data_IF_161405947479
#
_entry.id   IF_161405947479
#
_cell.length_a   1.000
_cell.length_b   1.000
_cell.length_c   1.000
_cell.angle_alpha   90.00
_cell.angle_beta   90.00
_cell.angle_gamma   90.00
#
_symmetry.space_group_name_H-M   'P 1'
#
loop_
_entity.id
_entity.type
_entity.pdbx_description
1 polymer ?
#
# COMPACT_ATOMS: atom_id res chain seq x y z
N UNK A 1 4.74 4.45 -5.37
CA UNK A 1 3.22 5.25 -6.25
C UNK A 1 2.40 6.44 -5.83
N UNK A 2 2.83 7.65 -6.54
CA UNK A 2 2.14 8.40 -5.92
C UNK A 2 1.01 8.41 -6.29
N UNK A 3 0.09 8.42 -4.80
CA UNK A 3 -1.62 8.38 -5.15
C UNK A 3 -1.45 10.54 -5.03
N UNK A 4 -1.06 11.09 -4.55
CA UNK A 4 -1.18 12.45 -5.08
C UNK A 4 -0.05 13.30 -4.26
N UNK A 5 -0.13 14.52 -4.50
CA UNK A 5 1.26 15.20 -4.07
C UNK A 5 1.56 15.07 -2.86
N UNK A 6 1.04 14.69 -1.74
CA UNK A 6 1.13 14.78 -0.19
C UNK A 6 1.23 12.79 0.29
N UNK A 7 1.01 12.35 -0.62
CA UNK A 7 0.55 10.22 -0.29
C UNK A 7 1.14 9.54 -1.06
N UNK A 8 2.22 9.03 -0.36
CA UNK A 8 2.68 8.14 -1.20
C UNK A 8 2.76 6.34 -0.65
N UNK A 9 2.38 5.53 -1.37
CA UNK A 9 2.08 4.45 -0.81
C UNK A 9 2.81 3.43 -2.53
N UNK A 10 3.87 2.72 -1.23
CA UNK A 10 4.89 1.68 -1.89
C UNK A 10 4.81 0.16 -1.06
N UNK A 11 5.03 -0.69 -1.70
CA UNK A 11 5.12 -1.93 -1.53
C UNK A 11 6.05 -2.27 -0.15
N UNK A 12 7.29 -1.97 -0.35
CA UNK A 12 8.37 -2.10 -0.01
C UNK A 12 8.63 -1.21 1.36
N UNK A 13 8.44 0.10 0.94
CA UNK A 13 8.21 1.26 1.93
C UNK A 13 7.32 1.66 3.02
N UNK A 14 6.41 1.08 2.21
CA UNK A 14 4.73 1.33 2.86
C UNK A 14 3.83 2.82 2.85
N UNK A 15 4.09 3.60 3.52
CA UNK A 15 2.43 4.59 3.69
C UNK A 15 3.83 5.86 3.98
N UNK A 16 3.87 6.83 2.68
CA UNK A 16 4.54 7.99 3.08
C UNK A 16 3.07 9.35 3.35
N UNK A 17 3.02 9.77 3.87
CA UNK A 17 2.42 11.32 4.26
C UNK A 17 2.99 12.35 4.29
N UNK A 18 2.93 13.24 3.78
CA UNK A 18 3.15 14.78 3.75
C UNK A 18 2.92 15.39 3.88
N UNK A 19 2.63 16.34 5.05
CA UNK A 19 1.88 17.35 5.79
C UNK A 19 3.19 19.13 5.51
N UNK A 20 2.20 19.59 4.90
CA UNK A 20 2.80 21.49 4.71
C UNK A 20 1.53 22.25 5.67
N UNK A 21 2.12 22.13 6.85
CA UNK A 21 1.83 23.59 7.88
C UNK A 21 2.88 24.59 7.76
N UNK A 22 2.25 26.09 8.07
CA UNK A 22 3.09 27.09 8.34
C UNK A 22 4.14 27.34 7.38
N UNK A 23 5.33 26.39 7.83
CA UNK A 23 6.28 26.87 6.67
C UNK A 23 7.17 25.66 6.83
N UNK A 24 7.01 24.44 7.45
CA UNK A 24 7.44 23.32 7.80
C UNK A 24 6.74 22.24 6.51
N UNK A 25 7.46 21.20 6.28
CA UNK A 25 7.31 20.09 5.46
C UNK A 25 7.67 18.77 6.55
N UNK A 26 6.92 18.13 6.94
CA UNK A 26 6.49 17.52 8.04
C UNK A 26 6.04 15.68 7.27
N UNK A 27 7.20 14.97 6.88
CA UNK A 27 6.24 13.66 6.72
C UNK A 27 6.64 12.40 7.46
N UNK A 28 5.91 11.97 7.45
CA UNK A 28 5.92 10.35 8.47
C UNK A 28 5.67 9.49 7.12
N UNK A 29 6.87 8.47 7.38
CA UNK A 29 6.97 7.45 6.92
C UNK A 29 6.18 5.79 7.55
N UNK A 30 5.76 5.12 7.33
CA UNK A 30 5.34 4.12 8.29
C UNK A 30 5.71 2.30 7.02
N UNK A 31 6.00 1.60 7.84
CA UNK A 31 6.36 0.37 6.85
C UNK A 31 5.88 -0.96 7.73
N UNK A 32 4.82 -1.61 7.01
CA UNK A 32 3.63 -2.27 7.22
C UNK A 32 5.13 -3.95 7.51
N UNK A 33 5.40 -3.85 6.97
CA UNK A 33 6.43 -5.29 7.05
C UNK A 33 7.33 -5.06 7.55
N UNK A 34 8.10 -3.81 7.89
CA UNK A 34 9.30 -4.03 9.29
C UNK A 34 8.71 -3.46 10.51
N UNK A 35 7.34 -2.73 10.34
CA UNK A 35 6.33 -1.89 11.51
C UNK A 35 8.03 -0.68 11.61
N UNK A 36 8.44 0.04 11.17
CA UNK A 36 9.72 1.06 11.01
C UNK A 36 8.53 2.18 10.90
N UNK A 37 8.67 3.65 11.99
CA UNK A 37 7.74 4.65 11.70
C UNK A 37 9.27 5.35 11.56
N UNK A 38 8.84 6.64 10.80
CA UNK A 38 9.67 7.40 10.61
C UNK A 38 8.58 9.28 11.02
N UNK A 39 9.07 10.05 11.93
CA UNK A 39 9.06 11.48 11.77
C UNK A 39 9.93 12.28 10.93
N UNK A 40 10.19 12.62 9.89
CA UNK A 40 10.67 14.21 9.26
C UNK A 40 10.43 15.36 9.53
N UNK A 41 11.66 16.32 10.11
CA UNK A 41 10.73 18.09 9.84
C UNK A 41 11.55 18.68 9.05
N UNK A 42 11.53 19.36 7.91
CA UNK A 42 12.47 19.79 6.94
C UNK A 42 13.81 18.91 6.53
N UNK A 43 13.79 17.38 6.24
CA UNK A 43 14.26 16.36 5.61
C UNK A 43 15.21 16.07 7.53
N UNK A 44 14.55 16.84 8.15
CA UNK A 44 15.61 16.18 9.59
C UNK A 44 14.60 15.09 10.43
N UNK A 45 15.05 13.92 10.50
CA UNK A 45 14.46 12.65 11.48
C UNK A 45 14.38 13.22 13.20
N UNK A 46 13.67 13.96 13.42
CA UNK A 46 12.69 14.15 15.08
C UNK A 46 12.36 12.87 15.49
N UNK A 47 11.51 11.89 14.96
CA UNK A 47 11.49 10.46 15.50
C UNK A 47 11.47 9.25 14.86
N UNK A 48 11.51 8.62 15.41
CA UNK A 48 12.17 7.05 15.10
C UNK A 48 11.37 5.90 16.12
N UNK A 49 10.20 5.18 15.44
CA UNK A 49 9.48 4.11 16.30
C UNK A 49 9.29 2.91 15.43
N UNK A 50 9.55 2.11 16.21
CA UNK A 50 8.93 0.59 15.36
C UNK A 50 7.62 -0.29 16.34
N UNK A 51 6.62 -0.33 15.74
CA UNK A 51 5.34 -0.20 15.78
C UNK A 51 4.78 -1.01 14.84
N UNK A 52 4.13 -2.26 15.17
CA UNK A 52 3.07 -3.44 15.07
C UNK A 52 1.97 -3.25 14.97
N UNK A 53 1.41 -2.52 15.84
CA UNK A 53 -0.03 -2.17 16.39
C UNK A 53 -0.74 -1.25 15.12
N UNK A 54 -2.24 -1.68 14.95
CA UNK A 54 -2.83 -0.75 14.27
C UNK A 54 -3.15 0.74 14.72
N UNK A 55 -2.31 1.42 15.88
CA UNK A 55 -2.35 2.44 15.99
C UNK A 55 -1.02 3.27 16.27
N UNK A 56 -0.45 3.72 15.98
CA UNK A 56 0.57 5.19 15.86
C UNK A 56 0.57 6.26 16.73
N UNK A 57 1.04 6.86 16.99
CA UNK A 57 1.59 8.26 18.10
C UNK A 57 3.00 8.40 17.89
N UNK A 58 3.21 10.00 17.05
CA UNK A 58 4.62 10.37 17.76
C UNK A 58 4.08 11.81 17.94
N UNK A 59 5.02 12.25 18.79
CA UNK A 59 4.81 13.85 19.44
C UNK A 59 6.19 14.49 19.47
N UNK A 60 6.92 15.27 19.29
CA UNK A 60 7.48 15.79 18.87
C UNK A 60 7.34 17.77 18.44
N UNK A 61 8.72 18.73 18.69
CA UNK A 61 8.27 19.95 18.88
C UNK A 61 9.22 20.68 17.72
N UNK A 62 8.37 21.51 17.19
CA UNK A 62 8.91 22.67 16.42
C UNK A 62 9.18 23.61 16.77
N UNK A 63 9.99 24.28 17.06
CA UNK A 63 10.17 26.17 16.76
C UNK A 63 9.59 26.04 18.11
N UNK A 64 9.13 25.26 19.44
CA UNK A 64 8.70 25.31 20.54
C UNK A 64 7.21 25.10 20.59
N UNK A 65 6.66 24.72 19.41
CA UNK A 65 5.62 24.24 18.85
C UNK A 65 5.46 22.43 19.60
N UNK A 66 4.13 22.55 20.18
CA UNK A 66 3.59 20.82 20.00
C UNK A 66 2.95 20.01 18.81
N UNK A 67 3.76 19.09 18.33
CA UNK A 67 3.06 18.48 16.76
C UNK A 67 2.72 16.97 17.30
N UNK A 68 1.85 16.61 16.74
CA UNK A 68 1.19 15.30 17.16
C UNK A 68 0.99 14.36 15.47
N UNK A 69 1.58 13.69 15.09
CA UNK A 69 1.12 12.43 14.00
C UNK A 69 0.46 11.08 14.94
N UNK A 70 -0.93 11.40 14.39
CA UNK A 70 -1.30 9.89 15.16
C UNK A 70 -1.49 8.99 13.47
N UNK A 71 -1.60 7.81 13.41
CA UNK A 71 -1.91 7.18 12.54
C UNK A 71 -3.11 5.85 13.04
N UNK A 72 -3.73 5.97 12.04
CA UNK A 72 -4.69 4.21 12.95
C UNK A 72 -5.22 3.32 11.33
N UNK A 73 -4.96 2.65 11.66
CA UNK A 73 -5.27 1.49 10.57
C UNK A 73 -6.71 1.23 10.74
N UNK A 74 -8.32 1.64 10.28
CA UNK A 74 -9.22 0.91 10.81
C UNK A 74 -10.09 -0.34 10.54
N UNK A 75 -9.71 -0.65 9.32
CA UNK A 75 -9.56 -1.89 8.91
C UNK A 75 -9.01 -2.30 8.04
N UNK A 76 -7.66 -3.12 8.63
CA UNK A 76 -6.94 -4.29 7.90
C UNK A 76 -7.58 -4.98 6.25
N UNK A 77 -8.56 -4.97 6.51
CA UNK A 77 -9.12 -6.09 5.58
C UNK A 77 -9.24 -5.38 3.97
N UNK A 78 -10.04 -4.44 4.58
CA UNK A 78 -10.70 -3.56 3.86
C UNK A 78 -9.89 -2.29 3.27
N UNK A 79 -8.53 -2.43 3.62
CA UNK A 79 -7.31 -1.44 3.69
C UNK A 79 -7.70 -0.12 3.99
N UNK A 80 -8.43 0.42 4.82
CA UNK A 80 -8.45 1.63 5.49
C UNK A 80 -7.78 2.36 6.29
N UNK A 81 -6.98 3.50 6.63
CA UNK A 81 -6.21 3.70 7.54
C UNK A 81 -6.22 5.53 7.21
N UNK A 82 -5.69 6.07 8.53
CA UNK A 82 -5.77 7.52 8.64
C UNK A 82 -4.79 7.80 9.28
N UNK A 83 -4.11 9.14 8.35
CA UNK A 83 -3.24 9.68 9.26
C UNK A 83 -3.64 10.86 9.40
N UNK A 84 -3.42 11.78 10.86
CA UNK A 84 -3.24 12.87 11.36
C UNK A 84 -2.47 13.92 11.95
N UNK A 85 -2.38 14.79 11.63
CA UNK A 85 -1.40 15.85 12.29
C UNK A 85 -2.37 16.99 13.01
N UNK A 86 -1.96 16.52 14.36
CA UNK A 86 -2.03 17.93 15.42
C UNK A 86 -1.46 18.87 15.53
N UNK A 87 -1.48 19.87 16.20
CA UNK A 87 -0.72 20.57 16.60
C UNK A 87 -1.70 21.84 17.55
N UNK A 88 -0.68 21.48 18.84
CA UNK A 88 -1.15 21.92 20.05
C UNK A 88 -2.83 21.23 20.76
N UNK A 89 -2.30 20.09 20.06
CA UNK A 89 -3.78 19.19 20.37
C UNK A 89 -4.85 19.70 19.69
N UNK A 90 -5.18 20.21 19.13
CA UNK A 90 -6.01 20.74 17.70
C UNK A 90 -5.87 19.92 16.73
N UNK A 91 -6.44 19.26 15.69
CA UNK A 91 -6.59 18.42 14.74
C UNK A 91 -6.43 19.51 13.52
N UNK A 92 -5.57 19.44 12.32
CA UNK A 92 -4.81 20.65 11.71
C UNK A 92 -5.08 19.84 10.49
N UNK A 93 -4.69 18.69 10.12
CA UNK A 93 -5.07 17.74 8.87
C UNK A 93 -5.36 16.28 9.18
N UNK A 94 -6.17 15.54 8.06
CA UNK A 94 -6.14 14.37 8.26
C UNK A 94 -6.26 13.86 6.59
N UNK A 95 -5.75 12.83 6.65
CA UNK A 95 -5.80 11.84 5.29
C UNK A 95 -6.03 10.58 5.45
N UNK A 96 -7.30 10.30 4.81
CA UNK A 96 -7.91 8.87 4.88
C UNK A 96 -7.35 8.32 3.58
N UNK A 97 -7.27 7.28 3.93
CA UNK A 97 -6.43 6.08 2.86
C UNK A 97 -7.32 5.01 2.82
N UNK A 98 -7.72 4.47 1.16
CA UNK A 98 -8.28 3.92 1.39
C UNK A 98 -8.46 2.64 0.05
N UNK A 99 -8.54 1.57 0.21
CA UNK A 99 -8.26 0.56 -0.74
C UNK A 99 -9.15 0.59 -1.59
N UNK A 100 -9.77 0.28 -2.81
CA UNK A 100 -10.80 0.43 -3.63
C UNK A 100 -10.69 -0.97 -4.22
N UNK A 101 -11.65 -1.98 -4.22
CA UNK A 101 -11.66 -2.96 -4.96
C UNK A 101 -12.05 -2.99 -6.20
N UNK A 102 -10.32 -3.63 -7.45
CA UNK A 102 -11.19 -3.53 -8.77
C UNK A 102 -12.49 -4.10 -9.06
N UNK A 103 -12.71 -3.77 -10.47
CA UNK A 103 -14.85 -4.05 -10.87
C UNK A 103 -13.86 -5.88 -10.54
N UNK A 104 -15.04 -7.02 -10.72
CA UNK A 104 -14.64 -8.34 -10.69
C UNK A 104 -14.24 -8.55 -12.37
N UNK A 105 -13.53 -9.05 -12.57
CA UNK A 105 -13.07 -9.42 -13.96
C UNK A 105 -14.44 -10.14 -14.58
N UNK A 106 -14.68 -9.92 -15.65
CA UNK A 106 -16.51 -10.73 -16.05
C UNK A 106 -15.43 -12.30 -16.65
N UNK A 107 -16.72 -12.96 -16.69
CA UNK A 107 -16.04 -14.65 -16.54
C UNK A 107 -15.19 -15.29 -18.07
N UNK A 108 -15.37 -14.46 -18.90
CA UNK A 108 -14.44 -14.48 -20.06
C UNK A 108 -12.93 -13.96 -20.20
N UNK A 109 -12.52 -13.68 -18.77
CA UNK A 109 -10.97 -13.09 -18.64
C UNK A 109 -10.88 -14.72 -18.29
N UNK A 110 -11.35 -15.49 -17.62
CA UNK A 110 -11.44 -17.33 -17.48
C UNK A 110 -11.26 -17.88 -18.15
N UNK A 111 -11.67 -17.75 -19.64
CA UNK A 111 -12.05 -18.76 -20.44
C UNK A 111 -10.78 -18.98 -21.34
N UNK A 112 -8.92 -18.24 -21.65
CA UNK A 112 -8.17 -18.30 -22.19
C UNK A 112 -7.23 -19.30 -20.80
N UNK A 113 -6.96 -19.55 -19.81
CA UNK A 113 -6.44 -20.10 -19.69
C UNK A 113 -7.03 -21.46 -19.18
N UNK A 114 -8.67 -21.14 -19.20
CA UNK A 114 -9.31 -23.17 -19.47
C UNK A 114 -8.93 -23.67 -20.65
N UNK A 115 -9.02 -23.04 -21.66
CA UNK A 115 -8.62 -23.37 -23.16
C UNK A 115 -7.18 -23.70 -22.83
N UNK A 116 -6.20 -23.36 -22.53
CA UNK A 116 -4.55 -23.31 -22.84
C UNK A 116 -4.67 -24.67 -21.86
N UNK A 117 -5.20 -24.32 -20.81
CA UNK A 117 -4.95 -26.04 -19.98
C UNK A 117 -5.57 -26.95 -20.16
N UNK A 118 -7.05 -27.01 -21.04
CA UNK A 118 -7.31 -28.24 -21.79
C UNK A 118 -6.45 -28.75 -23.16
N UNK A 119 -5.89 -27.92 -24.23
CA UNK A 119 -5.25 -27.85 -25.00
C UNK A 119 -4.07 -28.84 -24.84
N UNK A 120 -3.00 -28.08 -23.60
CA UNK A 120 -2.20 -29.09 -22.45
C UNK A 120 -2.17 -30.17 -22.48
N UNK A 121 -3.62 -30.41 -21.76
CA UNK A 121 -4.05 -31.94 -21.23
C UNK A 121 -4.11 -32.66 -22.67
N UNK A 122 -4.53 -32.43 -23.40
CA UNK A 122 -4.71 -33.37 -24.93
C UNK A 122 -2.93 -33.83 -25.41
N UNK A 123 -2.05 -32.79 -25.71
CA UNK A 123 -0.59 -32.97 -25.44
C UNK A 123 -0.03 -33.56 -24.65
N UNK A 124 -0.18 -33.66 -23.66
CA UNK A 124 0.16 -34.43 -22.58
C UNK A 124 -0.43 -36.32 -22.93
N UNK A 125 -1.59 -36.11 -23.04
CA UNK A 125 -2.19 -37.26 -23.40
C UNK A 125 -1.66 -38.09 -24.30
N UNK A 126 -1.06 -37.68 -25.68
CA UNK A 126 -0.50 -37.91 -26.66
C UNK A 126 0.81 -38.36 -26.85
N UNK A 127 1.64 -38.10 -25.61
CA UNK A 127 3.38 -37.77 -25.39
C UNK A 127 3.79 -36.45 -26.42
N UNK A 128 3.25 -35.68 -26.71
CA UNK A 128 3.36 -34.53 -27.43
C UNK A 128 4.91 -33.88 -26.81
N UNK A 129 4.04 -34.00 -25.53
CA UNK A 129 5.14 -33.03 -24.40
C UNK A 129 5.28 -33.87 -23.64
N UNK A 130 6.51 -32.80 -23.00
CA UNK A 130 7.37 -33.56 -21.79
C UNK A 130 7.47 -32.94 -20.67
N UNK A 131 6.67 -33.82 -19.64
CA UNK A 131 5.97 -33.30 -18.13
C UNK A 131 6.75 -32.04 -17.48
N UNK A 132 7.80 -31.94 -17.51
CA UNK A 132 8.60 -30.69 -17.28
C UNK A 132 8.14 -29.57 -17.98
N UNK A 133 8.01 -29.59 -19.14
CA UNK A 133 7.55 -28.08 -19.70
C UNK A 133 6.48 -27.78 -19.45
N UNK A 134 5.29 -28.46 -19.24
CA UNK A 134 4.04 -28.42 -17.98
C UNK A 134 3.78 -27.59 -17.07
N UNK A 135 5.09 -28.13 -16.09
CA UNK A 135 5.08 -27.52 -14.92
C UNK A 135 5.83 -26.45 -14.85
N UNK A 136 6.42 -25.85 -16.09
CA UNK A 136 7.44 -24.65 -16.31
C UNK A 136 6.57 -23.64 -16.94
N UNK A 137 5.24 -24.01 -17.47
CA UNK A 137 4.19 -23.11 -18.07
C UNK A 137 3.45 -22.95 -16.65
N UNK A 138 3.28 -23.17 -15.97
CA UNK A 138 2.37 -23.61 -14.83
C UNK A 138 2.39 -22.66 -14.16
N UNK A 139 4.25 -22.46 -13.95
CA UNK A 139 4.95 -22.10 -12.66
C UNK A 139 4.96 -20.41 -13.67
N UNK A 140 5.08 -20.43 -14.39
CA UNK A 140 5.09 -18.86 -15.26
C UNK A 140 4.10 -17.88 -15.46
N UNK A 141 2.81 -19.33 -15.62
CA UNK A 141 1.01 -18.45 -15.45
C UNK A 141 1.22 -17.93 -14.08
N UNK A 142 1.36 -18.74 -12.97
CA UNK A 142 1.05 -18.25 -11.46
C UNK A 142 2.02 -17.86 -11.15
N UNK A 143 3.14 -16.71 -11.59
CA UNK A 143 4.12 -15.79 -11.33
C UNK A 143 2.99 -15.06 -11.76
N UNK A 144 2.43 -14.49 -13.55
CA UNK A 144 2.46 -13.86 -13.75
C UNK A 144 0.99 -13.42 -13.25
N UNK A 145 0.00 -13.98 -12.98
CA UNK A 145 -1.20 -13.68 -12.25
C UNK A 145 -1.08 -13.03 -10.63
N UNK A 146 0.01 -13.45 -10.03
CA UNK A 146 0.75 -13.36 -8.94
C UNK A 146 1.22 -11.42 -8.84
N UNK A 147 2.04 -11.62 -10.29
CA UNK A 147 2.24 -10.00 -10.38
C UNK A 147 1.06 -9.46 -10.31
N UNK A 148 0.07 -9.57 -11.28
CA UNK A 148 -1.12 -9.07 -12.00
C UNK A 148 -1.90 -8.21 -10.85
N UNK A 149 -2.07 -9.25 -9.57
CA UNK A 149 -2.71 -9.30 -8.62
C UNK A 149 -1.97 -7.58 -7.94
N UNK A 150 -0.45 -7.83 -7.55
CA UNK A 150 0.35 -7.32 -6.91
C UNK A 150 0.03 -6.02 -7.50
N UNK A 151 0.45 -5.91 -8.72
CA UNK A 151 0.06 -4.29 -9.53
C UNK A 151 -1.57 -3.68 -8.79
N UNK A 152 -2.39 -5.07 -9.32
CA UNK A 152 -4.05 -4.59 -9.19
C UNK A 152 -3.87 -3.83 -7.46
N UNK A 153 -3.33 -4.58 -6.45
CA UNK A 153 -3.04 -3.77 -5.21
C UNK A 153 -2.82 -2.81 -4.79
N UNK A 154 -1.75 -2.36 -5.85
CA UNK A 154 -0.71 -1.31 -5.53
C UNK A 154 -1.48 0.04 -6.30
N UNK A 155 -2.07 -0.38 -7.37
CA UNK A 155 -2.83 0.67 -8.29
C UNK A 155 -4.31 1.54 -7.48
N UNK A 156 -4.95 0.78 -7.08
CA UNK A 156 -6.01 0.92 -6.24
C UNK A 156 -6.15 1.52 -4.93
N UNK A 157 -5.49 2.66 -4.90
CA UNK A 157 -5.69 3.50 -3.46
C UNK A 157 -6.19 4.79 -3.81
N UNK A 158 -6.81 5.21 -3.03
CA UNK A 158 -7.87 6.69 -3.07
C UNK A 158 -7.48 7.62 -1.54
N UNK A 159 -6.95 8.18 -1.96
CA UNK A 159 -6.78 9.38 -0.49
C UNK A 159 -7.52 10.27 -0.63
N UNK A 160 -8.49 10.77 0.59
CA UNK A 160 -9.06 11.61 0.84
C UNK A 160 -8.70 12.89 1.83
N UNK A 161 -8.52 14.23 1.45
CA UNK A 161 -7.47 14.85 2.49
C UNK A 161 -8.85 15.61 2.76
N UNK A 162 -8.55 16.06 4.44
CA UNK A 162 -9.62 16.75 4.60
C UNK A 162 -8.72 17.72 5.52
N UNK A 163 -8.64 19.29 5.53
CA UNK A 163 -8.43 20.39 6.21
C UNK A 163 -9.58 20.81 7.03
N UNK A 164 -8.82 20.87 8.45
CA UNK A 164 -9.75 21.46 9.43
C UNK A 164 -9.52 22.51 10.10
#
# INVERSE_FOLDING_TARGET
>A
MKINEFVEVSFKEGATFIFQVDSNEIVYQCSPFSGKEFVSVNGKLVSESQNYKLKSNHKFMVDGVEYEIAFESKDLIKGRNECSLNKEGVMVKLYKLKYIKPPKKPLYHWIPPIILGALAGVGIAQRVFPIWLCIAFGVLAFVLIFISELKSSIENWDCEVVDV
#
